data_IF_923719656935
#
_entry.id   IF_923719656935
#
_cell.length_a   1.000
_cell.length_b   1.000
_cell.length_c   1.000
_cell.angle_alpha   90.00
_cell.angle_beta   90.00
_cell.angle_gamma   90.00
#
_symmetry.space_group_name_H-M   'P 1'
#
loop_
_entity.id
_entity.type
_entity.pdbx_description
1 polymer ?
#
# COMPACT_ATOMS: atom_id res chain seq x y z
N UNK A 1 2.20 24.08 -9.54
CA UNK A 1 3.49 23.39 -9.63
C UNK A 1 3.53 22.81 -11.26
N UNK A 2 4.29 23.23 -12.48
CA UNK A 2 4.03 22.64 -14.37
C UNK A 2 4.72 21.02 -13.84
N UNK A 3 3.62 20.58 -13.68
CA UNK A 3 3.18 19.23 -14.10
C UNK A 3 3.74 18.42 -15.73
N UNK A 4 4.32 19.82 -16.53
CA UNK A 4 4.14 19.37 -18.01
C UNK A 4 5.44 19.30 -18.39
N UNK A 5 6.30 19.19 -17.51
CA UNK A 5 8.05 18.87 -18.24
C UNK A 5 8.26 17.33 -17.41
N UNK A 6 9.06 16.52 -18.47
CA UNK A 6 10.07 15.23 -17.42
C UNK A 6 11.47 15.70 -17.55
N UNK A 7 12.44 16.27 -16.82
CA UNK A 7 13.67 16.37 -16.96
C UNK A 7 14.93 15.21 -16.93
N UNK A 8 15.69 14.84 -17.56
CA UNK A 8 16.77 14.11 -17.50
C UNK A 8 17.95 15.30 -17.35
N UNK A 9 18.49 15.23 -15.92
CA UNK A 9 19.67 16.06 -15.90
C UNK A 9 20.60 15.01 -15.40
N UNK A 10 21.67 15.14 -16.11
CA UNK A 10 23.01 14.68 -15.73
C UNK A 10 24.19 15.43 -15.72
N UNK A 11 25.47 15.20 -15.65
CA UNK A 11 26.33 16.16 -15.06
C UNK A 11 26.54 17.32 -15.92
N UNK A 12 26.25 17.21 -17.50
CA UNK A 12 26.84 16.82 -18.65
C UNK A 12 25.40 17.54 -19.37
N UNK A 13 24.59 17.80 -19.48
CA UNK A 13 23.38 17.37 -20.58
C UNK A 13 21.89 17.49 -19.50
N UNK A 14 21.14 18.88 -19.54
CA UNK A 14 19.79 18.19 -19.63
C UNK A 14 18.86 19.06 -20.70
N UNK A 15 17.90 17.30 -20.75
CA UNK A 15 17.04 17.08 -21.52
C UNK A 15 15.71 17.60 -21.00
N UNK A 16 15.01 18.36 -21.45
CA UNK A 16 13.50 18.31 -21.43
C UNK A 16 12.53 18.16 -22.17
N UNK A 17 11.67 17.46 -21.77
CA UNK A 17 10.66 16.75 -22.44
C UNK A 17 9.22 16.99 -21.78
N UNK A 18 8.76 17.53 -23.17
CA UNK A 18 7.17 17.90 -22.31
C UNK A 18 6.26 17.02 -22.55
N UNK A 19 5.39 17.07 -21.25
CA UNK A 19 4.73 15.65 -21.14
C UNK A 19 3.69 15.19 -22.09
N UNK A 20 3.31 16.46 -23.23
CA UNK A 20 2.44 16.18 -24.27
C UNK A 20 2.90 15.41 -25.71
N UNK A 21 4.27 15.67 -25.88
CA UNK A 21 5.15 15.24 -26.79
C UNK A 21 6.10 14.15 -26.50
N UNK A 22 5.49 13.43 -25.51
CA UNK A 22 6.13 12.17 -25.22
C UNK A 22 5.32 10.26 -25.31
N UNK A 23 5.80 9.53 -25.09
CA UNK A 23 5.40 8.21 -25.12
C UNK A 23 6.21 7.45 -23.75
N UNK A 24 5.81 7.25 -22.76
CA UNK A 24 6.30 6.72 -21.58
C UNK A 24 5.81 5.08 -21.89
N UNK A 25 6.88 4.65 -21.39
CA UNK A 25 6.79 2.63 -21.13
C UNK A 25 7.99 2.25 -20.28
N UNK A 26 7.48 1.59 -19.11
CA UNK A 26 8.03 0.68 -18.64
C UNK A 26 8.64 -0.46 -19.28
N UNK A 27 9.88 -0.52 -19.39
CA UNK A 27 10.99 -1.48 -20.28
C UNK A 27 11.55 -2.86 -19.56
N UNK A 28 11.74 -2.40 -18.21
CA UNK A 28 12.76 -3.16 -17.17
C UNK A 28 12.01 -2.75 -15.53
N UNK A 29 12.08 -4.13 -15.09
CA UNK A 29 12.00 -4.02 -13.57
C UNK A 29 13.02 -5.23 -12.86
N UNK A 30 14.33 -4.39 -12.24
CA UNK A 30 14.89 -5.18 -11.55
C UNK A 30 14.55 -4.91 -10.20
N UNK A 31 15.55 -5.70 -9.22
CA UNK A 31 15.51 -6.00 -7.63
C UNK A 31 16.94 -5.87 -7.47
N UNK A 32 16.77 -4.84 -5.96
CA UNK A 32 17.93 -4.49 -5.36
C UNK A 32 17.94 -5.08 -3.81
N UNK A 33 18.45 -5.66 -3.31
CA UNK A 33 18.49 -5.99 -1.78
C UNK A 33 19.15 -5.00 -1.42
N UNK A 34 18.28 -4.36 -0.66
CA UNK A 34 19.06 -3.13 0.14
C UNK A 34 19.76 -3.88 1.63
N UNK A 35 20.78 -3.01 1.65
CA UNK A 35 22.06 -2.88 2.40
C UNK A 35 20.97 -2.41 3.87
N UNK A 36 21.51 -3.03 4.66
CA UNK A 36 21.95 -2.92 6.51
C UNK A 36 21.02 -1.34 6.78
N UNK A 37 21.18 -0.13 5.50
CA UNK A 37 20.75 0.91 6.37
C UNK A 37 19.82 1.78 6.02
N UNK A 38 18.66 1.13 5.83
CA UNK A 38 17.05 1.80 5.68
C UNK A 38 16.48 1.06 6.50
N UNK A 39 15.54 1.64 7.65
CA UNK A 39 14.69 1.36 8.41
C UNK A 39 13.45 0.73 8.11
N UNK A 40 13.65 0.52 6.69
CA UNK A 40 12.28 -0.38 5.88
C UNK A 40 12.99 -1.66 5.41
N UNK A 41 13.94 -2.02 5.35
CA UNK A 41 14.30 -3.21 5.01
C UNK A 41 13.68 -4.14 4.70
N UNK A 42 13.59 -4.15 2.78
CA UNK A 42 12.89 -4.96 2.13
C UNK A 42 13.43 -5.09 0.54
N UNK A 43 13.22 -5.74 -0.14
CA UNK A 43 13.86 -5.94 -1.74
C UNK A 43 13.20 -4.61 -1.95
N UNK A 44 13.82 -3.79 -3.11
CA UNK A 44 13.05 -2.58 -3.65
C UNK A 44 13.15 -2.77 -5.21
N UNK A 45 11.87 -3.16 -5.33
CA UNK A 45 11.68 -3.06 -6.89
C UNK A 45 11.76 -1.75 -7.18
N UNK A 46 12.60 -1.69 -8.65
CA UNK A 46 13.61 -0.48 -9.48
C UNK A 46 12.37 -0.77 -10.97
N UNK A 47 12.20 0.04 -11.53
CA UNK A 47 11.17 0.55 -12.35
C UNK A 47 12.15 1.17 -13.96
N UNK A 48 12.78 0.82 -14.74
CA UNK A 48 13.00 1.59 -16.04
C UNK A 48 12.17 2.33 -16.88
N UNK A 49 12.01 3.65 -16.73
CA UNK A 49 10.74 4.00 -17.69
C UNK A 49 11.80 4.71 -18.88
N UNK A 50 10.79 4.03 -20.36
CA UNK A 50 11.69 4.71 -21.56
C UNK A 50 11.00 5.77 -21.93
N UNK A 51 11.34 7.36 -21.90
CA UNK A 51 10.58 8.26 -22.47
C UNK A 51 11.20 8.35 -23.94
N UNK A 52 9.51 8.71 -24.86
CA UNK A 52 10.39 8.60 -26.08
C UNK A 52 9.37 10.10 -26.81
N UNK A 53 10.18 10.34 -27.86
CA UNK A 53 9.66 11.83 -28.14
C UNK A 53 8.78 10.99 -29.27
N UNK A 54 7.92 11.66 -29.21
CA UNK A 54 6.33 11.58 -30.14
C UNK A 54 7.29 12.10 -31.82
N UNK A 55 7.58 13.93 -31.29
CA UNK A 55 7.93 14.52 -32.76
C UNK A 55 9.20 14.27 -32.99
N UNK A 56 10.45 13.39 -32.04
CA UNK A 56 11.66 12.98 -33.04
C UNK A 56 12.75 13.93 -32.28
N UNK A 57 12.15 15.11 -31.42
CA UNK A 57 13.20 16.39 -30.83
C UNK A 57 14.17 15.87 -29.78
N UNK A 58 14.57 14.70 -29.49
CA UNK A 58 15.15 14.18 -28.76
C UNK A 58 15.49 12.62 -28.58
N UNK A 59 16.07 12.03 -28.45
CA UNK A 59 16.89 10.97 -27.92
C UNK A 59 16.04 10.37 -26.89
N UNK A 60 15.35 9.19 -27.28
CA UNK A 60 14.93 8.49 -25.65
C UNK A 60 15.61 7.83 -24.35
N UNK A 61 15.23 8.63 -23.61
CA UNK A 61 15.92 8.21 -22.15
C UNK A 61 15.45 7.48 -21.32
N UNK A 62 15.95 6.70 -20.15
CA UNK A 62 15.32 6.41 -19.40
C UNK A 62 15.13 6.67 -17.90
N UNK A 63 14.11 7.08 -17.45
CA UNK A 63 13.92 7.38 -15.95
C UNK A 63 13.76 6.49 -15.20
N UNK A 64 14.83 6.13 -14.21
CA UNK A 64 14.76 5.11 -13.42
C UNK A 64 13.65 5.45 -11.94
N UNK A 65 12.75 4.61 -11.71
CA UNK A 65 11.81 4.79 -10.09
C UNK A 65 11.80 4.07 -9.69
N UNK A 66 11.10 4.07 -8.16
CA UNK A 66 10.86 2.80 -7.13
C UNK A 66 8.96 2.45 -7.82
N UNK A 67 9.26 1.02 -7.58
CA UNK A 67 7.89 0.79 -7.55
C UNK A 67 6.76 1.23 -7.05
N UNK A 68 7.06 1.91 -5.81
CA UNK A 68 6.19 1.97 -4.99
C UNK A 68 5.81 3.75 -5.34
N UNK A 69 6.33 4.55 -5.73
CA UNK A 69 6.07 5.61 -6.36
C UNK A 69 5.93 5.77 -8.30
N UNK A 70 5.44 4.39 -8.56
CA UNK A 70 4.64 4.54 -9.01
C UNK A 70 3.16 5.19 -10.09
N UNK A 71 2.30 4.66 -8.77
CA UNK A 71 1.04 5.36 -8.96
C UNK A 71 1.32 6.76 -8.51
N UNK A 72 2.05 7.44 -7.77
CA UNK A 72 2.04 9.02 -7.38
C UNK A 72 2.85 9.66 -9.02
N UNK A 73 3.63 9.07 -9.60
CA UNK A 73 4.04 9.48 -11.14
C UNK A 73 3.21 9.65 -11.96
N UNK A 74 2.11 8.21 -12.22
CA UNK A 74 1.22 8.32 -12.98
C UNK A 74 0.24 9.28 -12.80
N UNK A 75 -0.26 9.78 -11.35
CA UNK A 75 -1.06 10.77 -10.77
C UNK A 75 -0.61 12.36 -11.41
N UNK A 76 0.55 12.28 -11.25
CA UNK A 76 0.89 13.77 -11.19
C UNK A 76 1.25 14.00 -13.07
N UNK A 77 1.47 12.92 -14.10
CA UNK A 77 1.57 12.93 -15.11
C UNK A 77 0.33 12.86 -15.56
N UNK A 78 -0.37 13.02 -15.06
CA UNK A 78 -1.96 12.53 -15.91
C UNK A 78 -1.93 11.38 -17.32
N UNK A 79 -0.80 11.24 -17.34
CA UNK A 79 -0.68 10.13 -18.86
C UNK A 79 -0.59 8.62 -18.29
N UNK A 80 -1.01 8.00 -19.31
CA UNK A 80 -0.90 5.98 -18.77
C UNK A 80 0.76 6.41 -19.78
N UNK A 81 1.12 5.53 -18.60
CA UNK A 81 2.49 4.31 -18.80
C UNK A 81 2.07 3.00 -19.33
N UNK A 82 2.36 3.04 -20.75
CA UNK A 82 2.90 1.71 -21.14
C UNK A 82 3.31 0.34 -20.52
N UNK A 83 3.12 -0.92 -20.35
CA UNK A 83 4.06 -1.58 -19.38
C UNK A 83 4.21 -2.51 -20.90
N UNK A 84 5.59 -2.73 -20.80
CA UNK A 84 6.36 -4.05 -21.91
C UNK A 84 5.44 -5.48 -21.65
N UNK A 85 5.74 -6.28 -22.07
CA UNK A 85 5.11 -7.55 -21.99
C UNK A 85 5.99 -7.94 -20.60
N UNK A 86 6.94 -7.70 -20.46
CA UNK A 86 8.75 -8.54 -20.06
C UNK A 86 8.12 -7.93 -18.49
N UNK A 87 7.32 -6.53 -18.37
CA UNK A 87 7.67 -5.66 -17.36
C UNK A 87 6.36 -6.41 -15.70
N UNK A 88 6.78 -7.23 -15.23
CA UNK A 88 5.65 -7.45 -13.86
C UNK A 88 6.18 -6.33 -12.67
N UNK A 89 5.04 -5.72 -12.39
CA UNK A 89 5.05 -4.55 -11.45
C UNK A 89 4.44 -5.35 -10.09
N UNK A 90 5.41 -5.67 -9.32
CA UNK A 90 5.09 -6.75 -7.95
C UNK A 90 4.23 -5.80 -7.71
N UNK A 91 3.26 -5.99 -7.04
CA UNK A 91 2.53 -5.38 -5.77
C UNK A 91 3.33 -6.01 -4.78
N UNK A 92 3.39 -4.35 -4.05
CA UNK A 92 4.29 -4.81 -2.48
C UNK A 92 3.46 -5.73 -1.93
N UNK A 93 4.11 -6.39 -0.99
CA UNK A 93 3.48 -7.38 0.24
C UNK A 93 2.77 -6.66 1.29
N UNK A 94 2.78 -5.14 0.98
CA UNK A 94 1.68 -5.28 2.07
C UNK A 94 0.35 -4.30 1.08
N UNK A 95 0.53 -4.49 -0.02
CA UNK A 95 -0.80 -4.59 -0.99
C UNK A 95 -1.39 -5.95 -1.54
N UNK A 96 -0.46 -6.76 -1.18
CA UNK A 96 -0.67 -8.20 -1.57
C UNK A 96 -1.36 -9.01 0.07
N UNK A 97 -0.99 -8.71 1.01
CA UNK A 97 -1.58 -8.60 2.35
C UNK A 97 -3.13 -8.03 2.74
N UNK A 98 -3.04 -6.65 1.95
CA UNK A 98 -4.47 -5.99 2.19
C UNK A 98 -5.55 -6.84 1.13
N UNK A 99 -5.04 -7.57 0.41
CA UNK A 99 -6.06 -8.47 -0.64
C UNK A 99 -6.59 -9.46 -0.18
N UNK A 100 -5.58 -10.10 1.12
CA UNK A 100 -5.78 -11.30 1.24
C UNK A 100 -6.74 -10.97 3.04
N UNK A 101 -6.15 -9.65 3.72
CA UNK A 101 -6.72 -9.38 4.49
C UNK A 101 -8.50 -8.67 3.98
N UNK A 102 -9.01 -8.64 3.41
CA UNK A 102 -10.35 -7.99 2.58
C UNK A 102 -10.92 -9.54 2.59
N UNK A 103 -10.13 -10.04 1.45
CA UNK A 103 -10.75 -11.71 1.93
C UNK A 103 -11.35 -12.56 3.31
N UNK A 104 -10.06 -12.24 4.28
CA UNK A 104 -10.68 -12.81 5.59
C UNK A 104 -11.72 -11.44 6.42
N UNK A 105 -11.85 -10.81 6.38
CA UNK A 105 -12.66 -9.49 6.85
C UNK A 105 -14.15 -9.98 6.06
N UNK A 106 -14.01 -10.09 5.06
CA UNK A 106 -15.24 -10.38 4.26
C UNK A 106 -16.01 -11.76 4.57
N UNK A 107 -15.23 -12.43 5.09
CA UNK A 107 -15.80 -13.94 5.48
C UNK A 107 -16.20 -13.84 7.51
N UNK A 108 -15.69 -12.57 8.43
CA UNK A 108 -15.67 -12.09 9.74
C UNK A 108 -16.85 -12.21 9.52
N UNK A 109 -17.69 -12.18 11.18
CA UNK A 109 -18.97 -11.78 11.60
C UNK A 109 -18.55 -9.78 11.01
N UNK A 110 -19.98 -9.84 10.68
CA UNK A 110 -20.58 -8.13 10.36
C UNK A 110 -20.96 -7.76 11.86
N UNK A 111 -20.28 -6.33 11.95
CA UNK A 111 -20.92 -5.45 13.02
C UNK A 111 -22.39 -4.60 12.82
N UNK A 112 -23.48 -4.67 13.27
CA UNK A 112 -24.56 -3.75 13.53
C UNK A 112 -23.97 -3.01 13.92
N UNK A 113 -24.19 -1.50 13.31
CA UNK A 113 -24.20 -0.59 13.91
C UNK A 113 -24.76 0.32 13.76
N UNK A 114 -25.82 0.89 15.33
CA UNK A 114 -26.89 1.57 14.74
C UNK A 114 -26.79 2.82 14.53
N UNK A 115 -25.94 3.82 14.12
CA UNK A 115 -25.60 5.09 14.04
C UNK A 115 -24.65 5.38 13.01
N UNK A 116 -24.87 4.58 11.32
CA UNK A 116 -24.48 4.43 10.36
C UNK A 116 -23.93 5.72 9.53
N UNK A 117 -25.45 6.14 9.76
CA UNK A 117 -25.52 8.52 9.08
C UNK A 117 -24.60 8.96 9.68
N UNK A 118 -23.98 8.90 11.25
CA UNK A 118 -22.77 9.69 11.63
C UNK A 118 -21.54 9.00 10.92
N UNK A 119 -21.35 8.07 10.37
CA UNK A 119 -20.18 7.96 10.16
C UNK A 119 -19.15 8.74 9.66
N UNK A 120 -18.17 9.10 10.38
CA UNK A 120 -17.06 10.00 10.18
C UNK A 120 -16.41 9.37 8.57
N UNK A 121 -15.76 10.35 7.86
CA UNK A 121 -14.42 9.98 7.55
C UNK A 121 -13.29 8.79 7.60
N UNK A 122 -13.02 7.98 7.42
CA UNK A 122 -11.76 7.34 7.66
C UNK A 122 -10.70 8.01 8.28
N UNK A 123 -9.83 7.64 9.45
CA UNK A 123 -8.79 8.63 9.58
C UNK A 123 -7.32 8.83 8.85
N UNK A 124 -7.47 7.68 8.25
CA UNK A 124 -6.19 7.16 7.46
C UNK A 124 -6.55 7.72 6.40
N UNK A 125 -7.17 7.80 5.75
CA UNK A 125 -7.51 8.15 4.06
C UNK A 125 -8.27 9.47 3.92
N UNK A 126 -9.18 9.79 4.27
CA UNK A 126 -10.39 10.22 5.11
C UNK A 126 -11.16 10.74 3.18
N UNK A 127 -11.14 9.46 2.72
CA UNK A 127 -11.62 9.21 1.25
C UNK A 127 -12.74 8.32 1.56
N UNK A 128 -12.80 7.43 1.79
CA UNK A 128 -13.64 7.25 2.01
C UNK A 128 -14.30 6.48 3.61
N UNK A 129 -15.67 6.41 4.15
CA UNK A 129 -16.15 6.31 5.33
C UNK A 129 -15.61 5.45 6.50
N UNK A 130 -15.88 5.26 7.82
CA UNK A 130 -15.69 4.40 8.28
C UNK A 130 -16.26 2.91 7.88
N UNK A 131 -15.40 2.03 7.87
CA UNK A 131 -16.54 0.82 7.53
C UNK A 131 -15.92 -0.53 8.16
N UNK A 132 -14.88 -0.38 9.16
CA UNK A 132 -14.78 -1.36 9.96
C UNK A 132 -14.65 -1.17 11.28
N UNK A 133 -15.16 -2.01 12.16
CA UNK A 133 -15.13 -2.22 13.87
C UNK A 133 -14.30 -3.14 14.22
N UNK A 134 -13.70 -3.04 15.37
CA UNK A 134 -12.84 -4.13 15.92
C UNK A 134 -13.84 -4.57 17.19
N UNK A 135 -13.67 -6.28 17.05
CA UNK A 135 -14.54 -6.37 18.11
C UNK A 135 -13.89 -7.93 18.07
N UNK A 136 -14.03 -8.47 19.82
CA UNK A 136 -13.67 -9.49 20.17
C UNK A 136 -14.34 -10.60 19.76
N UNK A 137 -13.92 -11.15 18.47
CA UNK A 137 -14.85 -12.57 18.40
C UNK A 137 -13.63 -13.73 17.94
N UNK A 138 -12.76 -13.62 18.00
CA UNK A 138 -11.38 -14.53 18.59
C UNK A 138 -11.87 -15.76 19.39
N UNK A 139 -11.49 -16.53 19.32
CA UNK A 139 -11.49 -17.89 20.17
C UNK A 139 -9.96 -17.55 21.17
N UNK A 140 -9.71 -17.84 22.76
CA UNK A 140 -8.41 -17.21 22.71
C UNK A 140 -7.19 -18.56 22.64
N UNK A 141 -7.34 -19.49 21.60
CA UNK A 141 -7.16 -20.53 21.22
C UNK A 141 -5.53 -20.09 20.61
N UNK A 142 -5.62 -19.20 20.00
CA UNK A 142 -4.55 -18.77 19.07
C UNK A 142 -3.36 -18.00 20.17
N UNK A 143 -2.95 -18.49 20.73
CA UNK A 143 -1.62 -18.04 21.23
C UNK A 143 -0.12 -18.50 20.56
N UNK A 144 -0.31 -18.37 19.24
CA UNK A 144 0.70 -18.64 19.07
C UNK A 144 2.27 -17.91 19.09
N UNK A 145 3.00 -18.34 19.91
CA UNK A 145 3.89 -17.80 20.53
C UNK A 145 3.72 -17.08 21.89
N UNK A 146 4.72 -17.68 22.57
CA UNK A 146 4.95 -17.37 24.23
C UNK A 146 4.70 -16.38 24.72
N UNK A 147 4.91 -15.32 24.00
CA UNK A 147 4.65 -13.58 24.52
C UNK A 147 3.53 -12.47 23.92
N UNK A 148 2.88 -13.18 23.12
CA UNK A 148 2.00 -11.75 22.83
C UNK A 148 0.80 -11.93 23.34
N UNK A 149 0.44 -10.65 24.08
CA UNK A 149 -0.75 -10.74 24.65
C UNK A 149 -1.74 -11.15 24.42
N UNK A 150 -3.19 -11.66 24.86
CA UNK A 150 -4.57 -12.13 24.55
C UNK A 150 -5.38 -10.59 23.79
N UNK A 151 -6.01 -11.08 22.68
CA UNK A 151 -7.06 -9.91 22.50
C UNK A 151 -7.76 -9.82 22.92
N UNK A 152 -8.10 -8.32 23.09
CA UNK A 152 -8.99 -7.88 24.69
C UNK A 152 -10.32 -6.79 23.78
N UNK A 153 -11.52 -6.57 24.27
CA UNK A 153 -12.36 -6.02 23.20
C UNK A 153 -11.85 -4.66 23.24
N UNK A 154 -12.55 -4.00 22.22
CA UNK A 154 -12.20 -2.32 21.81
C UNK A 154 -13.68 -1.85 21.79
N UNK A 155 -13.55 -0.82 22.20
CA UNK A 155 -14.99 -0.01 22.87
C UNK A 155 -14.76 1.25 21.68
N UNK A 156 -13.92 1.56 20.77
CA UNK A 156 -13.97 2.29 20.01
C UNK A 156 -15.08 2.46 18.74
N UNK A 157 -15.39 3.08 18.96
CA UNK A 157 -16.74 3.97 17.56
C UNK A 157 -15.79 3.74 16.15
N UNK A 158 -16.43 3.05 15.31
CA UNK A 158 -15.65 2.63 13.95
C UNK A 158 -15.47 4.14 13.57
N UNK A 159 -13.86 4.14 12.58
CA UNK A 159 -12.90 5.26 12.90
C UNK A 159 -12.26 5.22 11.62
N UNK A 160 -12.26 4.02 10.70
CA UNK A 160 -11.09 3.49 9.93
C UNK A 160 -12.34 3.08 8.65
N UNK A 161 -11.28 2.81 7.93
CA UNK A 161 -11.90 1.84 6.53
C UNK A 161 -10.73 0.65 6.39
N UNK A 162 -11.41 -0.55 6.24
CA UNK A 162 -10.70 -2.00 5.96
C UNK A 162 -9.63 -1.68 5.16
N UNK A 163 -9.22 -1.00 4.00
CA UNK A 163 -7.76 -1.14 3.90
C UNK A 163 -7.10 -0.19 4.45
N UNK A 164 -7.30 0.53 5.24
CA UNK A 164 -6.97 1.57 5.88
C UNK A 164 -5.89 0.43 7.32
N UNK A 165 -7.19 0.30 7.60
CA UNK A 165 -6.93 -1.12 8.90
C UNK A 165 -5.89 -2.24 8.60
N UNK A 166 -5.79 -2.66 7.39
CA UNK A 166 -5.42 -3.99 7.10
C UNK A 166 -3.92 -3.18 7.14
N UNK A 167 -3.19 -2.08 6.51
CA UNK A 167 -2.14 -1.45 6.11
C UNK A 167 -1.51 -0.99 7.78
N UNK A 168 -2.30 -0.90 8.65
CA UNK A 168 -1.76 -0.82 9.83
C UNK A 168 -1.27 -1.95 10.70
N UNK A 169 -2.45 -3.29 10.50
CA UNK A 169 -2.04 -4.21 10.73
C UNK A 169 -1.07 -4.97 10.18
N UNK A 170 -0.72 -4.73 8.94
CA UNK A 170 0.52 -4.74 8.08
C UNK A 170 2.09 -4.17 8.66
N UNK A 171 1.71 -2.77 9.12
CA UNK A 171 2.97 -2.15 9.47
C UNK A 171 3.21 -2.60 10.79
N UNK A 172 2.80 -3.86 11.90
CA UNK A 172 2.72 -4.25 13.19
C UNK A 172 3.17 -5.53 12.94
N UNK A 173 3.23 -6.20 11.40
CA UNK A 173 3.71 -7.98 11.72
C UNK A 173 5.28 -7.78 11.20
N UNK A 174 5.70 -8.96 11.47
CA UNK A 174 7.45 -8.66 11.17
C UNK A 174 7.51 -8.92 9.34
N UNK A 175 8.76 -8.36 8.94
CA UNK A 175 8.70 -8.35 7.07
C UNK A 175 9.31 -9.51 7.13
N UNK A 176 10.18 -9.98 8.23
CA UNK A 176 11.20 -11.32 7.38
C UNK A 176 10.04 -12.62 7.31
N UNK A 177 9.08 -12.57 8.08
CA UNK A 177 8.09 -13.58 8.10
C UNK A 177 6.57 -13.38 7.86
N UNK A 178 6.36 -13.05 6.55
CA UNK A 178 5.28 -12.80 5.92
C UNK A 178 4.27 -13.63 6.25
N UNK A 179 4.38 -15.24 5.57
CA UNK A 179 3.69 -16.04 5.98
C UNK A 179 2.39 -16.25 7.07
N UNK A 180 3.42 -15.57 8.25
CA UNK A 180 3.34 -15.48 9.47
C UNK A 180 1.73 -14.48 9.81
N UNK A 181 1.74 -13.02 9.08
CA UNK A 181 0.80 -11.85 9.08
C UNK A 181 -0.72 -12.02 9.40
N UNK A 182 -1.03 -13.57 8.87
CA UNK A 182 -2.54 -13.59 8.89
C UNK A 182 -2.48 -14.28 10.24
N UNK A 183 -1.67 -14.61 11.10
CA UNK A 183 -2.00 -15.28 12.73
C UNK A 183 -0.71 -14.38 13.57
N UNK A 184 -0.91 -13.16 13.30
CA UNK A 184 -0.18 -12.32 13.51
C UNK A 184 -1.33 -11.58 14.63
N UNK A 185 -0.65 -10.23 15.24
CA UNK A 185 -1.62 -9.43 15.95
C UNK A 185 -1.39 -8.11 15.77
N UNK A 186 -2.20 -7.04 15.77
CA UNK A 186 -2.50 -5.75 16.29
C UNK A 186 -2.56 -5.14 17.49
N UNK A 187 -2.41 -3.61 17.86
CA UNK A 187 -3.05 -2.96 18.47
C UNK A 187 -3.49 -1.67 17.56
N UNK A 188 -5.10 -1.35 18.66
CA UNK A 188 -6.07 -0.48 17.94
C UNK A 188 -5.30 0.53 17.84
N UNK A 189 -5.37 1.30 16.56
CA UNK A 189 -4.85 2.72 16.73
C UNK A 189 -5.20 3.66 17.79
N UNK A 190 -6.24 3.88 18.12
CA UNK A 190 -7.05 4.92 19.19
C UNK A 190 -7.05 3.73 20.86
N UNK A 191 -7.38 3.02 21.02
CA UNK A 191 -7.14 2.67 22.30
C UNK A 191 -6.13 1.21 22.97
N UNK A 192 -5.46 1.37 21.41
CA UNK A 192 -4.66 0.04 21.72
C UNK A 192 -4.98 -1.57 22.39
N UNK A 193 -5.92 -1.62 22.05
CA UNK A 193 -6.65 -3.16 22.61
C UNK A 193 -6.12 -3.78 21.77
N UNK A 194 -5.56 -4.89 21.67
CA UNK A 194 -5.02 -5.84 20.97
C UNK A 194 -6.02 -6.56 20.36
N UNK A 195 -5.89 -6.82 18.82
CA UNK A 195 -6.57 -7.55 18.47
C UNK A 195 -6.09 -8.72 16.74
N UNK A 196 -6.56 -9.26 16.49
CA UNK A 196 -6.35 -10.52 15.46
C UNK A 196 -7.17 -10.34 14.01
N UNK A 197 -7.08 -10.56 13.42
CA UNK A 197 -7.55 -10.13 11.97
C UNK A 197 -9.30 -10.30 12.17
N UNK A 198 -9.78 -12.12 12.85
CA UNK A 198 -10.42 -12.16 13.15
C UNK A 198 -11.56 -11.50 13.68
N UNK A 199 -10.98 -10.64 14.69
CA UNK A 199 -11.56 -9.53 15.29
C UNK A 199 -11.93 -8.37 14.45
N UNK A 200 -11.91 -8.26 13.35
CA UNK A 200 -12.30 -7.15 12.64
C UNK A 200 -13.57 -7.09 11.46
N UNK A 201 -14.29 -6.51 11.75
CA UNK A 201 -15.98 -6.92 11.26
C UNK A 201 -16.31 -5.44 10.66
N UNK A 202 -16.55 -6.19 9.27
CA UNK A 202 -17.39 -4.79 8.56
C UNK A 202 -18.65 -4.95 9.08
N UNK A 203 -18.76 -3.06 8.76
CA UNK A 203 -20.17 -2.63 9.63
C UNK A 203 -21.14 -3.34 7.90
N UNK A 204 -22.29 -3.91 9.03
CA UNK A 204 -23.48 -4.43 7.81
C UNK A 204 -24.47 -3.21 7.34
#
# INVERSE_FOLDING_TARGET
MTNSWILNVTNYSLICAQVSDVTLEAVRADEHPISHHERSGGPAQFLDIEVRSITKKFEPFIVRIQSGQFQDMRDKLNKPIGLAQQVVLKQSINDQFVDVFHVQVEMNEKYSYAHTEELEPCLGCATKKANVKISKCCLNTYANSENLPFCTQCFCRPMWCETCMARIFAAKQDRNHPEEWMSGKANCPTCRAVFCVLDVCSLA
#
